data_IF_840139063621
#
_entry.id   IF_840139063621
#
_cell.length_a   1.000
_cell.length_b   1.000
_cell.length_c   1.000
_cell.angle_alpha   90.00
_cell.angle_beta   90.00
_cell.angle_gamma   90.00
#
_symmetry.space_group_name_H-M   'P 1'
#
loop_
_entity.id
_entity.type
_entity.pdbx_description
1 polymer ?
#
# COMPACT_ATOMS: atom_id res chain seq x y z
N UNK A 1 2.76 3.20 -1.09
CA UNK A 1 4.22 3.44 -1.54
C UNK A 1 5.06 2.49 -1.27
N UNK A 2 5.89 1.71 -0.67
CA UNK A 2 6.78 0.92 -0.84
C UNK A 2 6.38 -0.14 -1.69
N UNK A 3 5.51 -0.62 -1.59
CA UNK A 3 4.68 -1.39 -2.51
C UNK A 3 4.90 -1.30 -3.83
N UNK A 4 4.51 0.02 -4.55
CA UNK A 4 4.95 0.64 -5.68
C UNK A 4 6.31 0.33 -5.84
N UNK A 5 7.42 0.82 -4.98
CA UNK A 5 8.54 0.46 -5.20
C UNK A 5 9.81 -0.52 -5.12
N UNK A 6 8.69 -1.86 -4.64
CA UNK A 6 10.02 -3.00 -4.24
C UNK A 6 8.98 -4.04 -5.22
N UNK A 7 7.81 -3.85 -5.19
CA UNK A 7 7.00 -5.32 -6.09
C UNK A 7 7.36 -4.89 -7.82
N UNK A 8 7.89 -5.94 -8.46
CA UNK A 8 8.42 -5.60 -10.05
C UNK A 8 6.78 -6.34 -10.66
N UNK A 9 6.08 -5.62 -11.64
CA UNK A 9 5.08 -5.54 -11.91
C UNK A 9 5.27 -6.59 -13.68
N UNK A 10 5.12 -7.40 -13.75
CA UNK A 10 6.24 -8.08 -14.92
C UNK A 10 4.64 -8.16 -16.07
N UNK A 11 3.59 -7.95 -15.97
CA UNK A 11 2.35 -8.30 -16.79
C UNK A 11 1.52 -7.42 -16.86
N UNK A 12 0.81 -7.09 -17.82
CA UNK A 12 -0.28 -5.94 -17.70
C UNK A 12 -1.23 -6.20 -16.96
N UNK A 13 -1.75 -4.98 -16.78
CA UNK A 13 -3.20 -4.98 -15.95
C UNK A 13 -3.25 -5.38 -14.58
N UNK A 14 -2.18 -6.35 -14.21
CA UNK A 14 -1.75 -6.83 -13.02
C UNK A 14 -1.68 -5.58 -11.33
N UNK A 15 -1.66 -4.68 -11.46
CA UNK A 15 -1.60 -3.68 -10.61
C UNK A 15 -2.78 -1.98 -10.94
N UNK A 16 -2.98 -1.94 -9.59
CA UNK A 16 -4.67 -1.21 -9.18
C UNK A 16 -4.16 -0.04 -8.32
N UNK A 17 -4.03 1.25 -8.53
CA UNK A 17 -3.51 1.90 -7.58
C UNK A 17 -4.16 3.37 -8.15
N UNK A 18 -4.51 3.97 -6.86
CA UNK A 18 -4.71 5.48 -7.07
C UNK A 18 -3.63 6.60 -7.26
N UNK A 19 -2.91 6.12 -8.67
CA UNK A 19 -1.76 6.46 -8.55
C UNK A 19 -2.12 8.27 -9.10
N UNK A 20 -3.00 9.15 -9.29
CA UNK A 20 -3.22 10.14 -9.42
C UNK A 20 -3.78 11.12 -9.04
N UNK A 21 -4.15 10.84 -7.76
CA UNK A 21 -5.22 11.51 -6.91
C UNK A 21 -4.44 10.60 -5.53
N UNK A 22 -4.00 9.68 -5.14
CA UNK A 22 -3.18 8.94 -3.73
C UNK A 22 -4.29 8.54 -2.87
N UNK A 23 -6.08 8.66 -3.34
CA UNK A 23 -6.68 8.76 -2.75
C UNK A 23 -6.35 7.36 -1.87
N UNK A 24 -6.69 7.47 0.07
CA UNK A 24 -6.58 6.71 0.81
C UNK A 24 -7.56 5.90 1.00
N UNK A 25 -7.82 4.33 1.57
CA UNK A 25 -8.88 3.73 1.22
C UNK A 25 -9.54 3.04 0.01
N UNK A 26 -8.51 3.71 -1.31
CA UNK A 26 -9.26 2.90 -2.93
C UNK A 26 -8.73 1.43 -2.66
N UNK A 27 -7.36 1.10 -2.50
CA UNK A 27 -6.85 -0.10 -2.16
C UNK A 27 -7.48 -1.29 -2.15
N UNK A 28 -9.04 -1.69 -0.83
CA UNK A 28 -9.45 -2.72 -0.52
C UNK A 28 -10.70 -3.21 -1.21
N UNK A 29 -11.16 -1.98 -1.75
CA UNK A 29 -12.66 -1.92 -2.79
C UNK A 29 -12.50 -2.17 -3.85
N UNK A 30 -11.41 -1.69 -4.62
CA UNK A 30 -10.75 -2.33 -6.16
C UNK A 30 -10.07 -3.54 -5.81
N UNK A 31 -9.56 -4.22 -4.70
CA UNK A 31 -9.56 -5.28 -4.85
C UNK A 31 -10.56 -6.62 -5.18
N UNK A 32 -11.77 -5.67 -3.89
CA UNK A 32 -13.26 -6.71 -4.57
C UNK A 32 -13.67 -6.38 -5.67
N UNK A 33 -13.35 -5.05 -6.67
CA UNK A 33 -13.83 -5.02 -7.67
C UNK A 33 -13.31 -6.08 -8.84
N UNK A 34 -11.83 -6.00 -8.21
CA UNK A 34 -10.96 -6.99 -9.16
C UNK A 34 -10.84 -8.51 -9.33
N UNK A 35 -11.70 -8.76 -7.73
CA UNK A 35 -12.12 -10.43 -7.60
C UNK A 35 -13.43 -10.64 -8.23
N UNK A 36 -14.36 -9.95 -8.01
CA UNK A 36 -15.77 -10.10 -8.73
C UNK A 36 -15.93 -10.28 -10.48
N UNK A 37 -14.85 -9.21 -11.51
CA UNK A 37 -14.31 -9.44 -12.44
C UNK A 37 -13.68 -10.68 -12.72
N UNK A 38 -12.68 -10.77 -11.68
CA UNK A 38 -12.03 -12.61 -12.02
C UNK A 38 -12.62 -13.86 -11.82
N UNK A 39 -13.83 -13.81 -11.26
CA UNK A 39 -15.06 -14.28 -10.98
C UNK A 39 -15.78 -14.53 -12.07
N UNK A 40 -16.28 -13.08 -12.50
CA UNK A 40 -17.40 -13.21 -13.88
C UNK A 40 -16.54 -13.70 -15.06
N UNK A 41 -15.43 -13.63 -14.84
CA UNK A 41 -14.34 -14.29 -16.31
C UNK A 41 -13.71 -15.56 -16.19
N UNK A 42 -14.07 -16.24 -15.00
CA UNK A 42 -13.91 -17.69 -14.62
C UNK A 42 -12.42 -17.48 -14.55
N UNK A 43 -11.84 -16.46 -13.82
CA UNK A 43 -10.34 -16.45 -13.91
C UNK A 43 -9.97 -17.48 -12.41
N UNK A 44 -9.16 -18.10 -12.06
CA UNK A 44 -8.77 -18.65 -11.05
C UNK A 44 -7.27 -18.10 -10.23
N UNK A 45 -7.49 -16.27 -10.44
CA UNK A 45 -6.15 -16.04 -9.85
C UNK A 45 -6.59 -15.16 -8.46
N UNK A 46 -5.17 -15.18 -7.51
CA UNK A 46 -5.07 -14.56 -6.31
C UNK A 46 -5.24 -12.96 -6.46
N UNK A 47 -5.84 -12.20 -5.73
CA UNK A 47 -6.27 -11.04 -5.77
C UNK A 47 -5.22 -10.46 -4.20
N UNK A 48 -5.07 -9.52 -4.48
CA UNK A 48 -4.09 -9.09 -3.06
C UNK A 48 -4.30 -7.64 -2.87
N UNK A 49 -4.57 -7.03 -1.54
CA UNK A 49 -5.01 -5.81 -1.44
C UNK A 49 -4.03 -5.52 -0.58
N UNK A 50 -3.04 -4.30 -0.39
CA UNK A 50 -2.12 -4.28 0.04
C UNK A 50 -2.44 -2.84 0.57
N UNK A 51 -2.53 -2.20 1.69
CA UNK A 51 -2.80 -1.29 2.48
C UNK A 51 -2.33 -1.12 3.77
N UNK A 52 -2.52 0.07 4.10
CA UNK A 52 -2.15 1.00 5.24
C UNK A 52 -3.58 0.53 6.47
N UNK A 53 -2.84 0.89 8.30
CA UNK A 53 -4.44 0.77 9.09
C UNK A 53 -5.12 1.78 8.21
N UNK A 54 -4.51 3.13 8.43
CA UNK A 54 -5.04 4.44 8.12
C UNK A 54 -5.98 4.36 6.58
N UNK A 55 -5.36 3.82 5.37
CA UNK A 55 -6.22 3.49 4.54
C UNK A 55 -7.47 2.31 4.33
N UNK A 56 -7.23 1.46 5.31
CA UNK A 56 -7.95 0.34 5.07
C UNK A 56 -9.26 0.59 6.32
N UNK A 57 -8.99 1.72 7.44
CA UNK A 57 -9.70 2.28 8.30
C UNK A 57 -11.40 2.70 7.58
N UNK A 58 -10.33 3.20 5.75
CA UNK A 58 -11.26 4.16 5.65
C UNK A 58 -12.60 3.69 4.66
N UNK A 59 -12.44 2.14 4.76
CA UNK A 59 -13.54 1.13 4.01
C UNK A 59 -13.74 0.03 4.58
N UNK A 60 -12.93 0.09 5.74
CA UNK A 60 -13.17 -1.44 6.80
C UNK A 60 -14.44 -2.18 6.70
N UNK A 61 -15.63 -1.28 6.24
CA UNK A 61 -16.68 -2.22 6.10
C UNK A 61 -17.31 -2.91 5.04
N UNK A 62 -16.25 -2.93 4.05
CA UNK A 62 -16.04 -3.77 2.53
C UNK A 62 -16.02 -4.98 3.16
N UNK A 63 -15.63 -5.24 4.37
CA UNK A 63 -15.11 -6.64 4.95
C UNK A 63 -16.57 -7.50 4.88
N UNK A 64 -17.68 -6.42 5.17
CA UNK A 64 -19.06 -7.43 4.67
C UNK A 64 -19.25 -7.28 3.21
N UNK A 65 -19.09 -6.65 2.56
CA UNK A 65 -19.14 -7.30 1.07
C UNK A 65 -18.56 -7.74 0.71
N UNK A 66 -17.19 -8.47 1.08
CA UNK A 66 -16.53 -9.34 0.85
C UNK A 66 -16.89 -10.36 0.99
N UNK A 67 -17.22 -10.83 2.32
CA UNK A 67 -17.62 -12.35 2.41
C UNK A 67 -19.44 -12.35 2.45
N UNK A 68 -20.16 -11.26 1.87
CA UNK A 68 -21.60 -11.25 1.63
C UNK A 68 -21.81 -11.69 -0.02
N UNK A 69 -20.86 -11.60 -0.90
CA UNK A 69 -20.49 -11.93 -2.33
C UNK A 69 -19.27 -12.99 -2.41
N UNK A 70 -18.69 -13.40 -1.51
CA UNK A 70 -17.93 -15.05 -1.85
C UNK A 70 -16.80 -14.07 -2.75
N UNK A 71 -15.97 -13.34 -2.16
CA UNK A 71 -15.31 -12.09 -2.73
C UNK A 71 -13.71 -12.68 -2.16
N UNK A 72 -13.02 -13.42 -2.02
CA UNK A 72 -12.09 -14.08 -1.29
C UNK A 72 -10.42 -13.19 -1.61
N UNK A 73 -10.37 -12.23 -1.02
CA UNK A 73 -8.81 -11.26 -1.26
C UNK A 73 -8.36 -11.67 -0.13
N UNK A 74 -6.52 -11.71 -0.29
CA UNK A 74 -5.45 -11.46 0.77
C UNK A 74 -5.79 -9.94 1.03
N UNK A 75 -5.96 -9.22 2.34
CA UNK A 75 -5.73 -8.22 2.59
C UNK A 75 -4.38 -8.20 3.47
N UNK A 76 -2.90 -7.58 2.84
CA UNK A 76 -2.06 -7.50 3.33
C UNK A 76 -2.08 -6.03 3.88
N UNK A 77 -2.35 -5.87 5.51
CA UNK A 77 -2.25 -4.61 6.13
C UNK A 77 -0.49 -4.39 6.88
N UNK A 78 -0.63 -3.18 6.35
CA UNK A 78 0.58 -2.77 7.26
C UNK A 78 0.25 -2.00 8.30
N UNK A 79 0.37 -2.41 9.50
CA UNK A 79 0.20 -1.52 10.58
C UNK A 79 1.46 -0.58 11.31
N UNK A 80 1.56 0.63 11.08
CA UNK A 80 2.17 1.61 11.81
C UNK A 80 2.05 2.17 12.63
N UNK A 81 0.68 2.09 13.05
CA UNK A 81 0.06 2.90 14.58
C UNK A 81 -0.29 4.72 14.07
N UNK A 82 0.04 4.80 12.66
CA UNK A 82 -0.26 6.22 12.68
C UNK A 82 0.12 6.70 11.07
N UNK A 83 -0.28 7.75 10.36
CA UNK A 83 -0.68 8.14 8.95
C UNK A 83 1.00 8.73 9.09
N UNK A 84 1.66 7.55 7.87
CA UNK A 84 3.16 7.08 8.05
C UNK A 84 3.28 8.56 7.14
N UNK A 85 2.89 8.87 6.04
CA UNK A 85 3.04 9.81 5.35
C UNK A 85 3.10 11.15 5.40
N UNK A 86 1.67 11.50 6.42
CA UNK A 86 1.24 13.01 6.92
C UNK A 86 2.65 12.97 8.19
N UNK A 87 3.13 11.51 8.95
CA UNK A 87 4.15 11.93 10.07
C UNK A 87 5.71 12.22 9.52
N UNK A 88 5.76 12.00 8.29
CA UNK A 88 6.94 11.78 6.89
C UNK A 88 7.38 13.65 7.06
N UNK A 89 6.01 14.14 6.23
CA UNK A 89 5.96 15.43 6.04
C UNK A 89 6.21 16.14 7.32
N UNK A 90 5.84 16.45 8.16
CA UNK A 90 5.75 16.68 9.77
C UNK A 90 7.08 16.59 10.36
N UNK A 91 7.47 15.37 9.96
CA UNK A 91 8.94 15.36 10.40
C UNK A 91 9.97 16.37 9.54
N UNK A 92 9.72 16.20 8.28
CA UNK A 92 10.99 16.55 6.86
C UNK A 92 11.00 18.11 6.94
N UNK A 93 9.24 18.59 7.11
CA UNK A 93 8.83 20.06 7.00
C UNK A 93 8.67 20.84 7.79
N UNK A 94 8.45 20.41 8.64
CA UNK A 94 7.57 21.30 9.97
C UNK A 94 8.39 21.24 11.13
N UNK A 95 9.56 20.48 11.08
CA UNK A 95 9.77 20.86 12.56
C UNK A 95 9.69 19.52 13.17
N UNK A 96 9.23 18.58 13.26
CA UNK A 96 8.59 17.41 14.04
C UNK A 96 7.83 18.08 14.71
N UNK A 97 6.64 18.99 14.46
CA UNK A 97 5.61 19.30 14.69
C UNK A 97 4.19 18.53 14.87
N UNK A 98 4.68 17.48 15.19
CA UNK A 98 3.58 16.15 14.96
C UNK A 98 2.16 16.61 15.82
N UNK A 99 1.21 16.41 15.04
CA UNK A 99 -0.56 16.61 14.87
C UNK A 99 -1.21 15.93 14.29
N UNK A 100 -2.31 14.92 14.80
CA UNK A 100 -3.14 14.42 14.03
C UNK A 100 -2.34 13.43 13.26
N UNK A 101 -1.40 12.64 13.46
CA UNK A 101 -1.04 11.50 12.90
C UNK A 101 -1.19 10.17 13.48
N UNK A 102 -1.31 10.31 15.03
CA UNK A 102 -1.68 8.62 15.69
C UNK A 102 -2.90 8.69 16.05
N UNK A 103 -2.75 6.88 16.14
CA UNK A 103 -4.55 6.61 16.12
C UNK A 103 -4.22 6.54 17.91
N UNK A 104 -3.34 6.09 18.31
CA UNK A 104 -3.34 5.97 20.08
C UNK A 104 -4.00 4.56 20.55
N UNK A 105 -4.82 5.02 21.29
CA UNK A 105 -5.91 4.06 22.01
C UNK A 105 -7.28 3.55 21.09
N UNK A 106 -7.18 4.69 19.53
CA UNK A 106 -8.06 4.06 18.82
C UNK A 106 -8.09 3.22 17.77
N UNK A 107 -6.63 2.73 17.37
CA UNK A 107 -6.62 1.81 16.78
C UNK A 107 -7.03 0.55 16.74
N UNK A 108 -7.81 -0.02 15.92
CA UNK A 108 -8.46 -0.94 16.42
C UNK A 108 -7.51 -2.81 16.34
N UNK A 109 -8.01 -3.42 17.20
CA UNK A 109 -7.07 -4.78 16.97
C UNK A 109 -8.02 -5.14 15.57
N UNK A 110 -6.91 -5.69 14.37
CA UNK A 110 -7.46 -5.81 13.42
C UNK A 110 -8.10 -6.72 12.71
N UNK A 111 -7.32 -8.19 13.74
CA UNK A 111 -7.05 -9.62 13.89
C UNK A 111 -8.24 -9.55 14.53
N UNK A 112 -8.89 -9.16 15.57
CA UNK A 112 -10.62 -9.30 15.84
C UNK A 112 -11.40 -8.59 14.91
N UNK A 113 -11.07 -7.97 14.43
CA UNK A 113 -11.93 -7.29 13.58
C UNK A 113 -12.13 -8.11 12.04
N UNK A 114 -11.59 -8.55 11.79
CA UNK A 114 -11.53 -9.53 10.72
C UNK A 114 -12.31 -10.60 10.95
N UNK A 115 -11.77 -11.50 12.13
CA UNK A 115 -12.84 -12.27 12.63
C UNK A 115 -14.54 -11.89 13.01
N UNK A 116 -14.37 -10.69 13.39
CA UNK A 116 -16.06 -10.57 13.97
C UNK A 116 -16.66 -10.54 12.32
N UNK A 117 -16.36 -10.19 11.43
CA UNK A 117 -16.51 -10.49 10.12
C UNK A 117 -16.65 -11.88 9.52
N UNK A 118 -16.17 -13.12 9.84
CA UNK A 118 -15.50 -13.93 9.62
C UNK A 118 -14.60 -13.98 8.69
N UNK A 119 -13.85 -13.62 8.90
CA UNK A 119 -12.48 -13.30 8.15
C UNK A 119 -11.11 -14.05 8.86
N UNK A 120 -10.51 -14.45 8.52
CA UNK A 120 -9.43 -15.24 9.28
C UNK A 120 -8.25 -14.26 9.29
N UNK A 121 -7.76 -13.43 10.31
CA UNK A 121 -6.76 -12.82 11.15
C UNK A 121 -5.71 -13.55 11.64
N UNK A 122 -4.43 -13.08 10.89
CA UNK A 122 -3.37 -13.63 11.45
C UNK A 122 -2.55 -12.41 11.58
N UNK A 123 -1.54 -12.34 12.98
CA UNK A 123 -1.14 -11.10 12.95
C UNK A 123 0.78 -11.73 12.81
N UNK A 124 1.44 -10.88 12.28
CA UNK A 124 2.91 -10.95 11.82
C UNK A 124 3.99 -10.17 12.68
N UNK A 125 4.90 -10.54 13.04
CA UNK A 125 5.62 -9.40 14.18
C UNK A 125 7.05 -9.40 13.84
N UNK A 126 7.18 -10.88 13.19
CA UNK A 126 8.73 -11.00 12.84
C UNK A 126 8.93 -10.73 11.27
N UNK A 127 9.67 -10.58 11.04
CA UNK A 127 10.76 -10.91 9.27
C UNK A 127 10.35 -11.93 9.13
N UNK A 128 11.09 -13.08 9.92
CA UNK A 128 11.00 -14.61 9.55
C UNK A 128 9.64 -15.10 8.92
N UNK A 129 8.17 -14.51 10.02
CA UNK A 129 8.03 -15.03 9.51
C UNK A 129 6.73 -14.92 8.26
N UNK A 130 7.35 -13.06 7.71
CA UNK A 130 6.47 -12.87 6.47
C UNK A 130 6.40 -13.64 4.97
N UNK A 131 7.51 -14.67 4.68
CA UNK A 131 7.62 -15.29 3.43
C UNK A 131 6.43 -16.68 3.92
N UNK A 132 6.28 -17.10 5.28
CA UNK A 132 5.38 -18.29 5.30
C UNK A 132 4.07 -17.99 5.35
N UNK A 133 4.21 -16.66 5.80
CA UNK A 133 2.52 -15.91 5.63
C UNK A 133 1.79 -15.58 4.79
N UNK A 134 2.32 -15.16 3.83
CA UNK A 134 2.04 -14.39 2.75
C UNK A 134 1.94 -16.09 1.40
N UNK A 135 3.16 -17.20 1.50
CA UNK A 135 2.55 -17.73 0.76
C UNK A 135 1.33 -18.79 1.02
N UNK A 136 1.71 -19.11 2.32
CA UNK A 136 -0.35 -19.99 2.94
C UNK A 136 -1.37 -18.93 2.83
N UNK A 137 -1.03 -17.67 2.93
CA UNK A 137 -2.27 -16.66 2.33
C UNK A 137 -2.87 -17.03 1.08
N UNK A 138 -1.51 -16.57 -0.09
CA UNK A 138 -1.88 -16.89 -1.36
C UNK A 138 -2.80 -18.43 -2.00
N UNK A 139 -2.28 -19.45 -1.16
CA UNK A 139 -2.69 -20.59 -1.24
C UNK A 139 -3.79 -20.70 -0.50
N UNK A 140 -4.47 -19.96 0.32
CA UNK A 140 -5.85 -20.12 1.33
C UNK A 140 -7.03 -19.01 0.14
N UNK A 141 -6.34 -17.76 0.00
CA UNK A 141 -6.74 -16.89 -1.03
C UNK A 141 -7.96 -17.24 -1.87
N UNK A 142 -7.38 -18.59 -2.72
CA UNK A 142 -8.48 -19.13 -3.72
C UNK A 142 -10.26 -19.39 -3.54
N UNK A 143 -9.99 -20.09 -2.38
CA UNK A 143 -11.55 -20.01 -1.27
C UNK A 143 -11.90 -19.40 -0.51
N UNK A 144 -10.88 -18.78 0.11
CA UNK A 144 -11.31 -17.91 1.92
C UNK A 144 -10.26 -16.78 1.95
N UNK A 145 -11.29 -15.56 2.40
CA UNK A 145 -10.67 -14.32 2.45
C UNK A 145 -9.54 -14.56 3.50
N UNK A 146 -8.53 -13.89 3.56
CA UNK A 146 -7.53 -13.59 4.80
C UNK A 146 -6.80 -12.09 4.79
N UNK A 147 -6.83 -11.91 6.17
CA UNK A 147 -6.25 -10.41 7.03
C UNK A 147 -5.10 -10.99 7.61
N UNK A 148 -3.46 -10.42 6.70
CA UNK A 148 -2.48 -10.57 7.08
C UNK A 148 -1.94 -9.07 7.98
N UNK A 149 -1.91 -9.08 9.10
CA UNK A 149 -1.70 -7.67 9.74
C UNK A 149 0.02 -8.14 10.02
N UNK A 150 0.19 -6.80 9.28
CA UNK A 150 2.11 -6.24 9.46
C UNK A 150 2.01 -5.46 10.46
N UNK A 151 2.78 -5.89 11.75
CA UNK A 151 3.47 -4.67 12.26
C UNK A 151 4.65 -3.94 11.56
N UNK A 152 5.12 -2.93 11.52
CA UNK A 152 5.71 -2.16 10.97
C UNK A 152 6.75 -1.25 11.81
N UNK A 153 7.46 -0.35 11.19
CA UNK A 153 8.12 0.07 12.41
C UNK A 153 7.70 1.44 12.07
N UNK A 154 7.41 2.23 13.65
CA UNK A 154 6.15 3.40 13.48
C UNK A 154 7.35 4.40 12.74
N UNK A 155 8.49 4.58 12.79
CA UNK A 155 9.59 5.62 12.41
C UNK A 155 10.02 5.37 10.99
N UNK A 156 9.52 4.35 10.11
CA UNK A 156 9.79 4.49 8.96
C UNK A 156 9.57 5.22 7.60
N UNK A 157 10.16 5.54 7.45
CA UNK A 157 9.85 6.36 6.35
C UNK A 157 10.03 6.27 4.37
N UNK A 158 9.32 6.42 3.94
CA UNK A 158 9.66 6.13 2.47
C UNK A 158 10.56 7.38 1.87
N UNK A 159 11.70 6.26 1.34
CA UNK A 159 12.85 7.13 0.21
C UNK A 159 12.72 6.24 -0.87
N UNK A 160 13.55 6.76 -2.24
CA UNK A 160 13.74 8.49 -1.90
C UNK A 160 11.86 9.21 -1.96
N UNK A 161 12.27 10.13 -1.90
CA UNK A 161 10.69 11.11 -2.18
C UNK A 161 11.36 12.21 -2.83
N UNK A 162 10.08 12.76 -3.55
CA UNK A 162 10.86 14.11 -4.24
C UNK A 162 9.92 15.22 -3.34
N UNK A 163 10.77 16.49 -2.66
CA UNK A 163 10.40 17.22 -1.93
C UNK A 163 9.33 17.83 -2.48
N UNK A 164 8.08 18.70 -1.93
CA UNK A 164 7.41 19.52 -2.61
C UNK A 164 7.87 21.12 -3.53
N UNK A 165 7.15 20.87 -4.61
CA UNK A 165 7.51 21.74 -5.71
C UNK A 165 9.09 21.13 -6.54
N UNK A 166 10.07 20.09 -6.26
CA UNK A 166 10.80 19.97 -6.45
C UNK A 166 10.56 18.99 -7.63
N UNK A 167 11.83 18.71 -8.37
CA UNK A 167 11.69 17.95 -9.75
C UNK A 167 12.26 16.62 -9.38
N UNK A 168 12.62 15.56 -9.96
CA UNK A 168 12.48 14.07 -9.87
C UNK A 168 13.95 13.81 -9.69
N UNK A 169 14.83 14.79 -10.27
CA UNK A 169 16.55 14.98 -9.76
C UNK A 169 16.91 15.59 -8.39
N UNK A 170 16.14 16.29 -7.82
CA UNK A 170 16.04 16.39 -6.51
C UNK A 170 15.70 16.12 -5.46
N UNK A 171 15.62 14.51 -6.06
CA UNK A 171 14.95 13.28 -4.46
C UNK A 171 16.11 13.75 -3.75
N UNK A 172 15.04 13.36 -2.43
CA UNK A 172 16.25 13.25 -1.05
C UNK A 172 15.93 11.88 -0.53
N UNK A 173 16.81 11.26 0.34
CA UNK A 173 17.31 10.14 0.43
C UNK A 173 17.75 9.20 -0.34
N UNK A 174 18.57 9.92 -1.65
CA UNK A 174 19.19 8.73 -2.38
C UNK A 174 21.04 9.57 -2.51
N UNK A 175 21.94 8.92 -2.45
CA UNK A 175 23.44 9.93 -3.02
C UNK A 175 23.28 10.14 -3.87
N UNK A 176 23.39 11.63 -3.81
CA UNK A 176 24.09 12.67 -4.70
C UNK A 176 24.92 11.83 -6.41
N UNK A 177 25.50 11.11 -5.84
CA UNK A 177 26.25 10.53 -6.95
C UNK A 177 25.65 9.24 -7.49
N UNK A 178 24.86 8.64 -7.06
CA UNK A 178 23.74 7.95 -7.96
C UNK A 178 22.38 8.51 -8.59
N UNK A 179 22.31 9.26 -7.83
CA UNK A 179 20.98 10.32 -9.40
C UNK A 179 21.70 10.47 -10.68
N UNK A 180 20.62 10.36 -11.56
CA UNK A 180 21.13 10.12 -12.68
C UNK A 180 21.34 11.64 -13.17
N UNK A 181 22.72 12.23 -13.73
CA UNK A 181 22.92 13.84 -13.95
C UNK A 181 21.99 13.85 -15.21
N UNK A 182 21.08 15.04 -14.64
CA UNK A 182 20.18 15.39 -15.34
C UNK A 182 20.26 15.33 -16.98
N UNK A 183 19.43 14.44 -17.24
CA UNK A 183 19.82 14.18 -18.55
C UNK A 183 19.85 15.44 -19.83
N UNK A 184 19.38 16.32 -19.94
CA UNK A 184 18.87 17.14 -21.12
C UNK A 184 18.89 18.40 -20.43
N UNK A 185 19.96 19.61 -20.86
CA UNK A 185 19.37 21.12 -20.80
C UNK A 185 18.72 21.51 -20.90
N UNK A 186 17.87 22.36 -20.92
CA UNK A 186 16.66 23.43 -21.72
C UNK A 186 16.68 23.23 -23.15
N UNK A 187 17.73 23.51 -23.72
CA UNK A 187 18.42 23.75 -25.13
C UNK A 187 18.11 22.19 -25.83
N UNK A 188 18.29 21.53 -25.16
CA UNK A 188 18.19 20.03 -25.69
C UNK A 188 17.04 19.39 -25.81
N UNK A 189 16.01 19.62 -24.60
CA UNK A 189 14.35 19.35 -24.52
C UNK A 189 13.71 20.30 -25.80
N UNK A 190 14.35 21.97 -25.84
CA UNK A 190 13.46 22.36 -27.00
C UNK A 190 13.98 22.11 -28.39
N UNK A 191 14.98 21.20 -28.89
CA UNK A 191 15.24 20.84 -30.09
C UNK A 191 14.95 19.59 -30.13
N UNK A 192 14.19 18.60 -29.02
CA UNK A 192 13.08 17.46 -28.76
C UNK A 192 11.79 17.58 -29.85
N UNK A 193 11.31 19.21 -28.81
CA UNK A 193 9.91 19.24 -29.31
C UNK A 193 9.66 19.75 -30.47
N UNK A 194 10.93 20.42 -31.26
CA UNK A 194 10.75 21.10 -32.45
C UNK A 194 11.15 20.07 -34.06
N UNK A 195 11.02 18.51 -33.45
CA UNK A 195 10.97 17.49 -34.46
C UNK A 195 9.48 16.94 -34.21
#
# INVERSE_FOLDING_TARGET
MWAAQYIEINKPRRWCSSSGLGAMGYGFPAALGAKASAKDLGLDIPVISITGDGGFQMNLQELGTMVANDLPVVIVLMNNNNLGMVRQWQELFYGKRYSYIDWGEGNPDYVKLAEAYGVKGIKIEKPEDVESAIKDAAGTCRSKPILLQFEINYEANVWPIVPPGGSSHEMMGVDADTLPKAPVSKAEIEKIIKR
#
